data_IF_289839630384
#
_entry.id   IF_289839630384
#
_cell.length_a   1.000
_cell.length_b   1.000
_cell.length_c   1.000
_cell.angle_alpha   90.00
_cell.angle_beta   90.00
_cell.angle_gamma   90.00
#
_symmetry.space_group_name_H-M   'P 1'
#
loop_
_entity.id
_entity.type
_entity.pdbx_description
1 polymer ?
#
# COMPACT_ATOMS: atom_id res chain seq x y z
N UNK A 1 -5.42 7.86 57.50
CA UNK A 1 -6.42 8.34 56.82
C UNK A 1 -6.05 8.19 55.34
N UNK A 2 -6.81 7.12 54.64
CA UNK A 2 -6.11 6.47 53.39
C UNK A 2 -5.94 6.89 51.94
N UNK A 3 -5.48 6.81 51.01
CA UNK A 3 -5.44 6.98 49.62
C UNK A 3 -5.12 6.17 48.30
N UNK A 4 -6.25 5.90 47.48
CA UNK A 4 -6.37 4.21 46.93
C UNK A 4 -6.27 4.74 45.15
N UNK A 5 -5.38 4.52 44.78
CA UNK A 5 -5.25 4.33 42.99
C UNK A 5 -6.12 3.37 42.41
N UNK A 6 -7.30 3.63 42.30
CA UNK A 6 -7.90 2.72 41.38
C UNK A 6 -7.55 2.43 39.65
N UNK A 7 -8.43 1.11 39.18
CA UNK A 7 -8.55 0.71 37.84
C UNK A 7 -9.91 0.41 37.06
N UNK A 8 -9.59 1.28 36.00
CA UNK A 8 -10.73 1.12 35.32
C UNK A 8 -12.56 1.52 35.71
N UNK A 9 -12.99 2.03 34.81
CA UNK A 9 -14.17 2.23 34.17
C UNK A 9 -14.32 2.62 32.83
N UNK A 10 -14.87 2.32 31.83
CA UNK A 10 -15.64 2.89 30.38
C UNK A 10 -16.65 2.04 29.85
N UNK A 11 -17.96 2.91 29.25
CA UNK A 11 -18.80 2.17 28.09
C UNK A 11 -18.21 3.12 27.29
N UNK A 12 -18.41 2.78 26.07
CA UNK A 12 -17.87 2.86 24.51
C UNK A 12 -19.23 3.57 24.05
N UNK A 13 -19.37 4.23 22.68
CA UNK A 13 -20.17 4.25 21.31
C UNK A 13 -19.66 4.99 20.37
N UNK A 14 -20.14 4.03 19.07
CA UNK A 14 -19.25 3.51 18.33
C UNK A 14 -20.17 4.92 16.94
N UNK A 15 -19.94 5.16 16.26
CA UNK A 15 -20.25 5.97 14.70
C UNK A 15 -19.77 4.95 13.57
N UNK A 16 -20.76 5.02 12.38
CA UNK A 16 -20.55 3.75 11.40
C UNK A 16 -20.20 4.48 10.21
N UNK A 17 -19.32 3.83 9.71
CA UNK A 17 -19.14 4.37 8.00
C UNK A 17 -19.97 3.29 6.83
N UNK A 18 -20.39 4.16 5.79
CA UNK A 18 -20.41 3.53 4.53
C UNK A 18 -20.08 4.39 3.42
N UNK A 19 -19.15 3.58 2.47
CA UNK A 19 -19.14 3.50 1.00
C UNK A 19 -19.55 2.62 0.70
N UNK A 20 -20.02 2.44 -0.92
CA UNK A 20 -19.49 2.47 -2.14
C UNK A 20 -20.40 2.85 -3.46
N UNK A 21 -20.07 2.91 -5.04
CA UNK A 21 -20.38 2.51 -5.77
C UNK A 21 -19.65 3.44 -7.04
N UNK A 22 -19.07 2.15 -7.79
CA UNK A 22 -18.26 2.71 -9.27
C UNK A 22 -19.65 2.50 -10.67
N UNK A 23 -19.73 3.54 -11.06
CA UNK A 23 -19.99 2.55 -12.60
C UNK A 23 -19.32 3.55 -13.71
N UNK A 24 -19.25 2.70 -14.83
CA UNK A 24 -18.51 2.96 -16.27
C UNK A 24 -19.53 3.15 -17.40
N UNK A 25 -18.56 3.88 -18.23
CA UNK A 25 -19.32 4.09 -19.93
C UNK A 25 -18.14 4.74 -20.81
N UNK A 26 -17.64 3.79 -21.82
CA UNK A 26 -17.96 3.50 -23.26
C UNK A 26 -16.62 4.31 -24.15
N UNK A 27 -15.95 3.25 -24.64
CA UNK A 27 -14.79 3.40 -25.88
C UNK A 27 -15.63 2.82 -27.07
N UNK A 28 -16.10 3.29 -28.06
CA UNK A 28 -16.23 2.85 -29.38
C UNK A 28 -15.20 2.75 -30.83
N UNK A 29 -14.83 1.49 -30.82
CA UNK A 29 -13.75 1.27 -31.62
C UNK A 29 -14.89 1.89 -33.34
N UNK A 30 -14.21 1.70 -34.25
CA UNK A 30 -14.19 2.62 -35.72
C UNK A 30 -13.63 1.06 -36.53
N UNK A 31 -14.08 -0.06 -37.53
CA UNK A 31 -13.94 -0.54 -38.31
C UNK A 31 -14.77 -0.35 -39.55
N UNK A 32 -13.94 0.29 -40.58
CA UNK A 32 -14.66 0.61 -42.09
C UNK A 32 -14.13 -0.90 -42.80
N UNK A 33 -15.55 -1.23 -43.74
CA UNK A 33 -15.55 -2.45 -44.42
C UNK A 33 -15.03 -2.11 -45.87
N UNK A 34 -14.30 -2.70 -46.54
CA UNK A 34 -14.04 -2.20 -48.36
C UNK A 34 -14.94 -3.47 -48.93
N UNK A 35 -15.82 -3.02 -49.68
CA UNK A 35 -17.18 -3.87 -50.73
C UNK A 35 -16.76 -3.73 -52.00
N UNK A 36 -16.82 -4.41 -52.85
CA UNK A 36 -16.44 -5.14 -54.06
C UNK A 36 -16.71 -3.65 -55.17
N UNK A 37 -16.06 -3.47 -56.39
CA UNK A 37 -16.18 -3.20 -57.65
C UNK A 37 -17.06 -4.59 -58.78
N UNK A 38 -18.28 -4.29 -59.22
CA UNK A 38 -19.12 -4.59 -60.39
C UNK A 38 -18.40 -4.14 -61.50
N UNK A 39 -17.55 -4.89 -61.94
CA UNK A 39 -17.99 -5.10 -63.77
C UNK A 39 -18.99 -4.89 -64.66
N UNK A 40 -19.10 -3.78 -65.26
CA UNK A 40 -19.94 -3.37 -66.53
C UNK A 40 -19.26 -3.50 -67.62
N UNK A 41 -19.98 -4.91 -68.73
CA UNK A 41 -19.36 -4.57 -70.13
C UNK A 41 -20.46 -4.25 -70.63
N UNK A 42 -19.22 -3.35 -71.68
CA UNK A 42 -20.01 -2.80 -73.11
C UNK A 42 -19.43 -3.52 -74.32
N UNK A 43 -19.95 -3.02 -75.17
CA UNK A 43 -20.04 -4.11 -76.56
C UNK A 43 -18.91 -3.24 -77.48
N UNK A 44 -18.10 -3.56 -78.64
CA UNK A 44 -17.42 -3.77 -79.47
C UNK A 44 -18.37 -2.56 -80.68
N UNK A 45 -17.73 -1.85 -81.51
CA UNK A 45 -17.42 -2.00 -82.69
C UNK A 45 -16.33 -1.96 -83.60
N UNK A 46 -16.40 -2.44 -84.64
CA UNK A 46 -15.53 -3.29 -85.36
C UNK A 46 -14.91 -2.12 -86.17
N UNK A 47 -13.28 -2.58 -86.71
CA UNK A 47 -12.07 -1.90 -86.69
C UNK A 47 -12.29 -0.83 -88.57
N UNK A 48 -11.98 0.28 -88.21
CA UNK A 48 -11.48 1.14 -89.45
C UNK A 48 -10.00 0.85 -89.71
N UNK A 49 -9.77 0.71 -90.75
CA UNK A 49 -8.27 0.04 -91.19
C UNK A 49 -7.66 1.68 -91.93
N UNK A 50 -6.26 1.89 -91.36
CA UNK A 50 -5.46 3.01 -91.88
C UNK A 50 -4.76 2.39 -92.99
N UNK A 51 -5.17 3.11 -93.96
CA UNK A 51 -4.09 3.20 -95.41
C UNK A 51 -3.25 3.42 -95.66
N UNK A 52 -1.87 2.53 -94.88
CA UNK A 52 -0.25 2.82 -95.02
C UNK A 52 0.18 2.67 -96.60
N UNK A 53 0.50 3.95 -97.30
CA UNK A 53 1.08 3.86 -98.50
C UNK A 53 2.78 3.41 -97.75
N UNK A 54 3.33 2.79 -99.01
CA UNK A 54 4.32 2.00 -98.92
C UNK A 54 5.70 3.26 -98.62
N UNK A 55 6.23 2.88 -97.98
CA UNK A 55 7.99 2.90 -98.47
C UNK A 55 9.07 1.66 -98.00
N UNK A 56 9.27 1.66 -99.35
CA UNK A 56 9.87 0.28 -99.62
C UNK A 56 11.65 0.66 -99.26
N UNK A 57 11.74 0.01 -97.49
CA UNK A 57 13.24 -0.04 -97.08
C UNK A 57 13.81 -1.65 -97.06
N UNK A 58 14.32 -1.94 -97.62
CA UNK A 58 14.90 -3.88 -97.47
C UNK A 58 15.10 -3.77 -96.30
N UNK A 59 14.16 -4.51 -95.30
CA UNK A 59 14.31 -5.09 -93.85
C UNK A 59 14.98 -6.15 -94.09
N UNK A 60 15.95 -6.39 -93.36
CA UNK A 60 16.71 -7.77 -93.43
C UNK A 60 16.28 -8.50 -92.42
N UNK A 61 15.19 -9.45 -92.57
CA UNK A 61 14.43 -10.24 -91.58
C UNK A 61 15.02 -11.16 -90.91
N UNK A 62 16.37 -11.13 -91.10
CA UNK A 62 17.35 -11.84 -90.20
C UNK A 62 17.86 -11.19 -88.83
N UNK A 63 17.66 -10.10 -88.99
CA UNK A 63 18.45 -9.11 -88.25
C UNK A 63 17.27 -8.66 -87.07
N UNK A 64 16.16 -8.20 -87.20
CA UNK A 64 15.22 -7.82 -86.12
C UNK A 64 14.77 -8.74 -85.10
N UNK A 65 14.68 -10.49 -85.65
CA UNK A 65 14.48 -11.58 -85.14
C UNK A 65 15.25 -11.90 -83.82
N UNK A 66 16.77 -11.72 -84.20
CA UNK A 66 17.62 -11.19 -83.01
C UNK A 66 17.64 -10.17 -81.96
N UNK A 67 17.50 -9.20 -82.68
CA UNK A 67 17.33 -8.13 -81.25
C UNK A 67 16.00 -8.29 -80.40
N UNK A 68 14.61 -8.86 -81.33
CA UNK A 68 13.46 -9.38 -80.40
C UNK A 68 13.92 -10.61 -78.93
N UNK A 69 14.94 -11.47 -79.61
CA UNK A 69 15.13 -12.76 -78.47
C UNK A 69 15.92 -12.46 -77.46
N UNK A 70 16.88 -11.28 -77.82
CA UNK A 70 17.77 -10.64 -77.08
C UNK A 70 17.23 -9.93 -75.78
N UNK A 71 16.12 -8.95 -76.30
CA UNK A 71 15.19 -8.29 -75.41
C UNK A 71 14.33 -9.44 -74.96
N UNK A 72 13.68 -10.07 -75.43
CA UNK A 72 12.70 -11.07 -74.73
C UNK A 72 13.86 -11.92 -73.38
N UNK A 73 15.10 -11.81 -73.47
CA UNK A 73 16.19 -13.24 -72.60
C UNK A 73 15.97 -12.23 -71.37
N UNK A 74 15.91 -10.43 -72.09
CA UNK A 74 17.03 -9.85 -70.99
C UNK A 74 15.83 -9.24 -69.69
N UNK A 75 14.38 -9.32 -70.52
CA UNK A 75 13.22 -8.68 -69.60
C UNK A 75 12.63 -9.97 -69.19
N UNK A 76 13.36 -11.52 -69.61
CA UNK A 76 12.89 -13.00 -68.86
C UNK A 76 13.85 -12.59 -67.30
N UNK A 77 14.92 -12.87 -67.59
CA UNK A 77 16.29 -12.14 -66.69
C UNK A 77 15.76 -10.65 -65.67
N UNK A 78 15.58 -9.86 -65.83
CA UNK A 78 15.00 -8.83 -65.23
C UNK A 78 13.36 -9.64 -63.90
N UNK A 79 12.71 -9.96 -65.08
CA UNK A 79 11.68 -10.98 -63.95
C UNK A 79 11.97 -11.55 -62.75
N UNK A 80 13.00 -12.32 -63.43
CA UNK A 80 13.44 -13.56 -62.20
C UNK A 80 14.05 -12.76 -61.09
N UNK A 81 15.32 -11.68 -61.49
CA UNK A 81 15.34 -10.84 -60.28
C UNK A 81 14.84 -10.31 -59.51
N UNK A 82 13.67 -9.75 -60.35
CA UNK A 82 13.32 -9.28 -59.64
C UNK A 82 12.46 -10.29 -58.22
N UNK A 83 11.58 -11.51 -59.09
CA UNK A 83 11.01 -12.33 -58.09
C UNK A 83 11.60 -12.71 -56.77
N UNK A 84 13.10 -12.87 -57.21
CA UNK A 84 14.33 -13.24 -56.16
C UNK A 84 14.14 -12.37 -54.84
N UNK A 85 13.96 -11.21 -55.48
CA UNK A 85 14.32 -10.05 -54.42
C UNK A 85 13.09 -10.10 -53.87
N UNK A 86 11.62 -10.10 -54.32
CA UNK A 86 10.63 -9.91 -53.55
C UNK A 86 10.77 -11.29 -52.58
N UNK A 87 11.10 -12.78 -52.90
CA UNK A 87 11.02 -13.40 -52.20
C UNK A 87 12.04 -13.85 -51.05
N UNK A 88 13.45 -13.24 -51.42
CA UNK A 88 13.83 -12.50 -50.27
C UNK A 88 14.02 -11.97 -49.22
N UNK A 89 12.76 -10.46 -49.59
CA UNK A 89 12.14 -9.56 -48.90
C UNK A 89 11.22 -10.24 -47.65
N UNK A 90 10.35 -11.11 -48.81
CA UNK A 90 9.29 -11.99 -48.15
C UNK A 90 9.46 -12.57 -46.79
N UNK A 91 10.40 -13.73 -46.61
CA UNK A 91 11.50 -14.10 -46.22
C UNK A 91 11.96 -13.61 -44.99
N UNK A 92 12.79 -12.56 -45.32
CA UNK A 92 12.97 -11.43 -44.18
C UNK A 92 12.29 -10.65 -43.36
N UNK A 93 10.88 -10.79 -44.00
CA UNK A 93 9.69 -10.42 -43.25
C UNK A 93 9.02 -11.08 -42.76
N UNK A 94 8.99 -12.34 -42.68
CA UNK A 94 8.33 -13.26 -41.79
C UNK A 94 9.22 -13.71 -40.98
N UNK A 95 10.61 -13.91 -41.09
CA UNK A 95 11.50 -14.18 -39.94
C UNK A 95 11.18 -12.52 -39.05
N UNK A 96 11.04 -11.39 -39.37
CA UNK A 96 11.18 -10.37 -38.10
C UNK A 96 10.19 -10.72 -37.38
N UNK A 97 8.62 -10.62 -38.65
CA UNK A 97 7.50 -11.05 -37.58
C UNK A 97 7.32 -12.02 -36.18
N UNK A 98 8.50 -13.19 -36.07
CA UNK A 98 8.51 -14.29 -35.44
C UNK A 98 9.13 -13.59 -34.27
N UNK A 99 10.33 -12.77 -34.63
CA UNK A 99 10.99 -12.40 -33.90
C UNK A 99 10.33 -10.97 -32.71
N UNK A 100 9.92 -10.32 -33.44
CA UNK A 100 9.02 -9.18 -32.87
C UNK A 100 8.00 -10.19 -31.70
N UNK A 101 6.90 -10.97 -32.25
CA UNK A 101 6.15 -11.66 -31.52
C UNK A 101 7.06 -12.09 -30.06
N UNK A 102 7.87 -12.53 -30.09
CA UNK A 102 8.96 -13.42 -29.37
C UNK A 102 9.67 -12.12 -28.51
N UNK A 103 9.45 -10.85 -28.93
CA UNK A 103 9.85 -9.60 -28.05
C UNK A 103 8.67 -9.22 -26.76
N UNK A 104 7.87 -9.13 -27.95
CA UNK A 104 5.59 -8.93 -26.76
C UNK A 104 5.87 -10.01 -25.96
N UNK A 105 6.14 -11.44 -26.32
CA UNK A 105 5.87 -12.38 -25.06
C UNK A 105 6.70 -11.64 -23.97
N UNK A 106 8.36 -11.59 -24.62
CA UNK A 106 9.12 -11.08 -22.75
C UNK A 106 8.40 -9.66 -22.37
N UNK A 107 8.13 -8.98 -23.39
CA UNK A 107 7.89 -7.78 -22.54
C UNK A 107 6.65 -7.81 -21.80
N UNK A 108 5.63 -8.46 -22.16
CA UNK A 108 3.99 -9.22 -21.42
C UNK A 108 4.90 -9.85 -20.18
N UNK A 109 5.89 -10.92 -19.88
CA UNK A 109 6.38 -11.57 -19.12
C UNK A 109 6.98 -10.52 -18.15
N UNK A 110 7.65 -9.65 -18.64
CA UNK A 110 8.25 -8.51 -18.04
C UNK A 110 7.38 -7.82 -17.03
N UNK A 111 6.19 -7.36 -17.69
CA UNK A 111 5.61 -6.54 -17.13
C UNK A 111 4.66 -7.37 -15.80
N UNK A 112 4.32 -8.42 -16.55
CA UNK A 112 3.47 -9.29 -15.37
C UNK A 112 4.16 -9.28 -14.08
N UNK A 113 5.66 -9.73 -14.30
CA UNK A 113 6.91 -10.11 -12.97
C UNK A 113 6.64 -8.66 -12.42
N UNK A 114 6.70 -7.97 -12.88
CA UNK A 114 6.78 -5.93 -12.55
C UNK A 114 5.71 -6.08 -11.54
N UNK A 115 4.35 -6.56 -12.12
CA UNK A 115 3.12 -6.15 -11.69
C UNK A 115 2.86 -7.17 -10.14
N UNK A 116 3.74 -8.32 -10.01
CA UNK A 116 3.66 -9.12 -9.20
C UNK A 116 4.36 -8.64 -8.02
N UNK A 117 5.46 -7.73 -8.76
CA UNK A 117 6.38 -7.56 -7.63
C UNK A 117 6.35 -5.76 -6.95
N UNK A 118 5.17 -5.29 -7.47
CA UNK A 118 4.62 -4.38 -6.97
C UNK A 118 3.78 -4.44 -5.80
N UNK A 119 2.93 -5.64 -6.57
CA UNK A 119 1.53 -6.41 -5.12
C UNK A 119 2.25 -6.63 -4.16
N UNK A 120 3.28 -7.40 -3.87
CA UNK A 120 4.45 -7.64 -3.26
C UNK A 120 4.76 -6.66 -2.71
N UNK A 121 5.34 -5.43 -2.94
CA UNK A 121 5.81 -4.25 -2.95
C UNK A 121 5.01 -3.65 -1.76
N UNK A 122 3.42 -3.10 -2.57
CA UNK A 122 2.41 -2.84 -1.69
C UNK A 122 1.90 -3.48 -0.24
N UNK A 123 2.11 -4.96 -0.29
CA UNK A 123 1.54 -5.43 0.94
C UNK A 123 2.47 -5.80 1.40
N UNK A 124 4.01 -5.97 1.77
CA UNK A 124 5.06 -5.26 2.61
C UNK A 124 5.26 -3.89 3.30
N UNK A 125 4.30 -2.98 2.35
CA UNK A 125 4.19 -1.68 3.50
C UNK A 125 3.26 -1.56 4.10
N UNK A 126 1.94 -2.43 3.46
CA UNK A 126 0.85 -3.01 4.60
C UNK A 126 1.56 -3.57 6.15
N UNK A 127 1.75 -4.51 5.65
CA UNK A 127 2.82 -4.86 7.01
C UNK A 127 3.44 -3.87 7.62
N UNK A 128 4.57 -3.60 7.12
CA UNK A 128 5.42 -2.35 8.17
C UNK A 128 4.45 -1.25 8.75
N UNK A 129 3.42 -0.62 8.06
CA UNK A 129 2.26 0.16 8.82
C UNK A 129 2.33 -0.61 9.81
N UNK A 130 1.44 -1.69 9.98
CA UNK A 130 0.50 -2.32 10.23
C UNK A 130 1.43 -2.83 11.77
N UNK A 131 3.23 -3.18 11.32
CA UNK A 131 3.73 -3.39 12.18
C UNK A 131 4.46 -1.65 13.19
N UNK A 132 4.54 -1.00 12.97
CA UNK A 132 4.60 0.44 13.34
C UNK A 132 3.47 0.41 14.36
N UNK A 133 2.39 0.42 13.77
CA UNK A 133 0.91 0.67 14.74
C UNK A 133 1.03 -0.07 16.33
N UNK A 134 0.98 -1.47 15.63
CA UNK A 134 1.16 -2.42 16.54
C UNK A 134 2.46 -2.15 17.94
N UNK A 135 3.77 -1.91 17.29
CA UNK A 135 4.88 -1.69 17.91
C UNK A 135 4.53 -0.41 19.07
N UNK A 136 3.72 0.75 18.69
CA UNK A 136 3.52 1.76 19.21
C UNK A 136 2.55 1.51 20.32
N UNK A 137 1.61 0.65 20.10
CA UNK A 137 0.88 -0.07 21.60
C UNK A 137 1.22 -0.57 22.15
N UNK A 138 2.31 -1.59 22.03
CA UNK A 138 3.48 -2.08 22.93
C UNK A 138 4.23 -1.22 23.80
N UNK A 139 5.13 -0.29 23.46
CA UNK A 139 5.64 0.90 24.05
C UNK A 139 4.62 1.27 25.34
N UNK A 140 4.60 0.78 26.45
CA UNK A 140 3.77 1.08 27.36
C UNK A 140 4.57 2.01 28.61
N UNK A 141 4.46 3.07 28.92
CA UNK A 141 5.21 3.69 29.95
C UNK A 141 4.77 4.91 30.51
N UNK A 142 4.38 5.13 31.81
CA UNK A 142 4.21 6.15 32.22
C UNK A 142 4.85 6.52 33.49
N UNK A 143 5.06 8.05 33.69
CA UNK A 143 5.45 8.82 34.82
C UNK A 143 4.81 9.98 35.03
N UNK A 144 4.16 10.23 36.61
CA UNK A 144 3.23 11.18 36.92
C UNK A 144 3.52 11.53 38.41
N UNK A 145 3.74 12.95 39.00
CA UNK A 145 3.17 13.33 39.43
C UNK A 145 2.15 14.24 40.19
N UNK A 146 2.09 14.59 41.34
CA UNK A 146 0.67 15.24 42.40
C UNK A 146 0.78 16.48 41.25
N UNK A 147 1.71 17.18 40.95
CA UNK A 147 1.06 18.55 40.02
C UNK A 147 1.51 19.57 41.23
N UNK A 148 0.29 19.46 42.35
CA UNK A 148 0.26 20.61 42.72
C UNK A 148 0.80 20.85 44.29
N UNK A 149 1.75 21.23 44.70
CA UNK A 149 2.17 21.15 46.00
C UNK A 149 1.69 21.22 47.23
N UNK A 150 0.18 21.05 47.45
CA UNK A 150 -0.26 21.58 48.69
C UNK A 150 -0.20 20.18 49.59
N UNK A 151 -1.30 20.23 50.36
CA UNK A 151 -1.23 18.94 51.34
C UNK A 151 -2.08 18.02 50.48
N UNK A 152 -1.96 17.21 50.16
CA UNK A 152 -3.07 16.21 49.45
C UNK A 152 -3.80 15.19 50.49
N UNK A 153 -4.57 16.07 51.32
CA UNK A 153 -5.29 15.03 52.72
C UNK A 153 -5.18 16.23 53.29
N UNK A 154 -5.86 15.74 55.15
CA UNK A 154 -6.46 14.69 55.35
C UNK A 154 -7.62 14.17 54.28
N UNK A 155 -8.19 13.07 53.85
CA UNK A 155 -9.38 12.46 53.68
C UNK A 155 -9.83 11.46 54.89
N UNK A 156 -11.01 11.79 54.95
CA UNK A 156 -11.99 11.04 55.35
C UNK A 156 -12.36 9.79 55.16
N UNK A 157 -12.11 9.08 53.89
CA UNK A 157 -12.57 8.04 52.80
C UNK A 157 -11.31 8.07 52.27
N UNK A 158 -11.43 6.91 51.42
CA UNK A 158 -10.15 5.81 50.68
C UNK A 158 -10.97 6.63 49.41
N UNK A 159 -9.57 7.08 48.96
CA UNK A 159 -10.24 7.58 47.45
C UNK A 159 -8.78 7.70 46.46
N UNK A 160 -9.28 7.75 45.46
CA UNK A 160 -8.35 7.65 44.09
C UNK A 160 -7.43 9.01 43.79
N UNK A 161 -5.94 8.90 44.23
CA UNK A 161 -4.96 9.82 43.80
C UNK A 161 -5.19 9.96 42.44
N UNK A 162 -5.54 11.23 41.91
CA UNK A 162 -5.07 11.41 40.51
C UNK A 162 -3.86 12.48 40.35
N UNK A 163 -2.92 11.72 39.85
CA UNK A 163 -1.72 12.48 39.72
C UNK A 163 -2.11 13.32 38.41
N UNK A 164 -1.95 14.65 38.23
CA UNK A 164 -2.29 15.49 37.55
C UNK A 164 -0.81 16.36 36.71
N UNK A 165 0.30 15.86 37.03
CA UNK A 165 1.33 16.13 36.36
C UNK A 165 1.73 15.12 35.43
N UNK A 166 1.91 15.21 34.15
CA UNK A 166 1.92 13.50 33.18
C UNK A 166 3.32 13.99 32.56
N UNK A 167 4.61 13.31 33.23
CA UNK A 167 5.62 13.58 32.41
C UNK A 167 6.00 12.56 31.00
N UNK A 168 5.36 11.45 31.46
CA UNK A 168 5.32 10.61 29.83
C UNK A 168 4.21 9.72 30.16
N UNK A 169 2.93 9.41 28.81
CA UNK A 169 2.39 8.66 28.97
C UNK A 169 2.37 7.77 27.66
N UNK A 170 3.46 7.23 27.63
CA UNK A 170 3.84 6.09 26.09
C UNK A 170 2.70 5.06 26.45
N UNK A 171 2.00 4.83 24.93
CA UNK A 171 0.52 3.76 24.67
C UNK A 171 -0.44 4.55 25.61
N UNK A 172 -0.57 5.68 25.86
CA UNK A 172 -2.03 6.51 25.97
C UNK A 172 -2.67 5.12 27.81
N UNK A 173 -2.11 4.66 28.28
CA UNK A 173 -2.53 3.99 29.18
C UNK A 173 -2.71 4.41 30.83
N UNK A 174 -2.29 5.45 30.69
CA UNK A 174 -2.61 6.37 31.97
C UNK A 174 -3.68 7.53 31.81
N UNK A 175 -4.62 7.37 32.45
CA UNK A 175 -5.74 8.65 32.44
C UNK A 175 -5.66 9.36 33.77
N UNK A 176 -5.61 10.75 32.93
CA UNK A 176 -5.24 11.99 34.72
C UNK A 176 -6.26 12.73 35.09
N UNK A 177 -7.67 12.40 34.07
CA UNK A 177 -8.92 12.30 34.72
C UNK A 177 -9.17 11.52 36.12
N UNK A 178 -8.40 10.42 36.16
CA UNK A 178 -9.53 9.63 37.15
C UNK A 178 -7.91 8.82 37.86
N UNK A 179 -6.83 9.04 37.36
CA UNK A 179 -5.79 8.33 38.17
C UNK A 179 -5.73 6.94 37.78
N UNK A 180 -6.15 6.15 37.08
CA UNK A 180 -6.40 5.01 36.70
C UNK A 180 -5.22 5.11 35.13
N UNK A 181 -3.94 3.44 35.87
CA UNK A 181 -3.52 3.16 34.94
C UNK A 181 -4.33 1.56 33.97
N UNK A 182 -4.19 1.87 32.90
CA UNK A 182 -4.91 0.55 31.95
C UNK A 182 -4.43 0.28 31.30
N UNK A 183 -3.94 -1.34 31.48
CA UNK A 183 -3.32 -2.36 30.16
C UNK A 183 -3.63 -2.50 29.20
N UNK A 184 -2.95 -1.56 27.94
CA UNK A 184 -3.30 -1.48 26.72
C UNK A 184 -3.53 -2.79 26.12
N UNK A 185 -2.45 -3.97 26.56
CA UNK A 185 -2.34 -5.41 25.90
C UNK A 185 -1.59 -6.48 27.27
N UNK A 186 -2.14 -7.48 26.87
CA UNK A 186 -1.27 -8.52 28.18
C UNK A 186 -0.27 -8.25 28.48
N UNK A 187 0.29 -7.92 29.59
CA UNK A 187 2.03 -8.02 29.86
C UNK A 187 2.46 -8.27 31.59
N UNK A 188 3.44 -8.12 31.83
CA UNK A 188 4.27 -7.88 32.69
C UNK A 188 4.74 -6.49 33.11
N UNK A 189 4.02 -5.55 34.05
CA UNK A 189 3.92 -4.22 34.57
C UNK A 189 4.56 -4.08 35.81
N UNK A 190 5.57 -3.37 36.19
CA UNK A 190 6.51 -2.53 37.01
C UNK A 190 5.83 -1.21 37.41
N UNK A 191 5.36 -1.17 38.55
CA UNK A 191 4.94 -0.12 39.18
C UNK A 191 6.03 0.27 40.48
N UNK A 192 5.73 1.31 40.09
CA UNK A 192 7.04 1.56 41.65
C UNK A 192 5.77 3.30 41.89
N UNK A 193 5.77 3.82 43.13
CA UNK A 193 4.98 4.76 43.85
C UNK A 193 5.87 5.16 45.13
N UNK A 194 5.96 6.28 45.29
CA UNK A 194 6.72 6.85 46.46
C UNK A 194 5.92 8.15 46.86
N UNK A 195 5.64 8.31 47.87
CA UNK A 195 4.85 9.43 48.61
C UNK A 195 6.39 9.78 49.69
N UNK A 196 5.49 11.32 49.76
CA UNK A 196 6.27 12.36 51.07
C UNK A 196 5.15 12.96 52.08
N UNK A 197 5.09 13.16 53.11
CA UNK A 197 4.70 13.38 54.36
C UNK A 197 5.25 14.24 54.94
N UNK A 198 4.63 15.57 55.74
CA UNK A 198 4.85 15.94 56.44
C UNK A 198 3.83 15.48 57.73
N UNK A 199 4.62 14.39 58.65
CA UNK A 199 4.22 13.97 59.53
C UNK A 199 3.05 14.11 60.81
N UNK A 200 1.66 14.28 60.83
CA UNK A 200 0.72 14.54 61.51
C UNK A 200 0.09 13.82 61.79
N UNK A 201 -0.01 12.58 61.46
CA UNK A 201 -0.87 11.21 61.90
C UNK A 201 -0.75 10.34 60.62
N UNK A 202 -1.65 9.43 60.49
CA UNK A 202 -1.23 7.99 59.65
C UNK A 202 -1.31 8.47 58.43
N UNK A 203 -0.55 8.30 57.67
CA UNK A 203 -0.06 8.34 56.07
C UNK A 203 -0.23 7.50 55.23
N UNK A 204 -1.45 6.54 54.66
CA UNK A 204 -0.90 5.84 53.27
C UNK A 204 -0.99 5.94 52.33
N UNK A 205 -0.38 5.10 51.02
CA UNK A 205 -0.71 4.86 49.75
C UNK A 205 -0.65 3.70 49.56
N UNK A 206 -1.26 3.31 48.95
CA UNK A 206 -1.86 1.73 48.40
C UNK A 206 -2.08 1.94 46.74
N UNK A 207 -1.31 0.41 46.19
CA UNK A 207 -1.34 0.40 45.05
C UNK A 207 -2.56 -0.74 44.87
N UNK A 208 -3.18 -0.46 44.10
CA UNK A 208 -4.81 -1.47 43.87
C UNK A 208 -5.36 -1.90 42.55
N UNK A 209 -5.10 -3.21 42.50
CA UNK A 209 -5.55 -3.87 41.30
C UNK A 209 -7.03 -4.44 40.93
N UNK A 210 -7.61 -3.80 40.16
CA UNK A 210 -9.62 -3.89 40.21
C UNK A 210 -10.08 -4.28 41.64
N UNK A 211 -9.65 -3.00 42.41
CA UNK A 211 -10.38 -2.69 43.92
C UNK A 211 -9.31 -3.75 45.15
N UNK A 212 -8.62 -4.47 44.65
CA UNK A 212 -7.73 -5.29 45.30
C UNK A 212 -6.75 -4.73 45.46
N UNK A 213 -6.12 -4.71 47.30
CA UNK A 213 -5.04 -3.83 47.52
C UNK A 213 -3.84 -4.98 46.95
N UNK A 214 -2.66 -4.70 46.78
CA UNK A 214 -1.72 -5.23 45.98
C UNK A 214 -0.16 -4.97 46.74
N UNK A 215 0.43 -4.08 46.97
CA UNK A 215 1.34 -3.31 47.82
C UNK A 215 1.20 -1.91 48.44
N UNK A 216 1.36 -1.37 49.65
CA UNK A 216 1.25 -0.29 50.19
C UNK A 216 2.31 0.74 51.25
N UNK A 217 2.03 1.47 51.02
CA UNK A 217 3.35 2.05 52.31
C UNK A 217 2.38 2.87 52.92
N UNK A 218 2.72 2.38 54.20
CA UNK A 218 2.18 3.16 55.80
C UNK A 218 2.65 3.56 56.41
N UNK A 219 3.00 4.66 57.19
CA UNK A 219 3.52 5.75 58.07
C UNK A 219 2.99 6.10 59.27
N UNK A 220 3.31 5.15 60.51
CA UNK A 220 2.57 6.08 61.60
C UNK A 220 3.80 6.77 62.84
N UNK A 221 3.01 8.23 62.52
CA UNK A 221 4.28 8.76 63.81
C UNK A 221 3.49 9.15 64.60
N UNK A 222 3.74 9.34 65.50
CA UNK A 222 2.90 9.85 67.39
C UNK A 222 3.34 11.15 67.35
N UNK A 223 2.02 12.13 67.63
CA UNK A 223 1.85 13.58 67.44
C UNK A 223 2.92 14.49 67.73
N UNK A 224 3.61 14.26 68.48
CA UNK A 224 4.77 15.05 68.93
C UNK A 224 6.42 15.21 67.71
N UNK A 225 6.38 14.59 66.55
CA UNK A 225 7.32 14.55 65.50
C UNK A 225 6.65 15.09 65.04
N UNK A 226 6.88 16.25 64.34
CA UNK A 226 6.62 17.13 62.70
C UNK A 226 8.26 16.48 61.90
N UNK A 227 8.07 15.73 61.38
CA UNK A 227 8.82 15.18 60.83
C UNK A 227 8.80 15.39 59.11
N UNK A 228 9.47 14.97 58.47
CA UNK A 228 8.76 14.87 57.05
C UNK A 228 9.16 13.09 56.61
N UNK A 229 8.53 12.59 56.14
CA UNK A 229 8.72 11.09 55.76
C UNK A 229 8.39 10.74 54.52
N UNK A 230 9.30 9.84 54.13
CA UNK A 230 9.52 9.30 52.63
C UNK A 230 9.14 8.28 52.52
N UNK A 231 8.02 7.06 51.94
CA UNK A 231 7.78 5.77 51.98
C UNK A 231 8.33 5.82 50.34
N UNK A 232 8.75 4.24 49.81
CA UNK A 232 8.50 3.60 48.70
C UNK A 232 8.56 2.53 48.64
N UNK A 233 7.38 1.69 47.49
CA UNK A 233 7.09 0.50 47.13
C UNK A 233 7.13 0.07 45.44
N UNK A 234 7.37 -0.84 45.18
CA UNK A 234 7.10 -1.24 43.96
C UNK A 234 6.87 -2.75 43.98
N UNK A 235 6.22 -3.20 42.56
CA UNK A 235 5.49 -4.54 42.30
C UNK A 235 6.12 -4.98 40.61
N UNK A 236 6.30 -5.94 40.60
CA UNK A 236 5.74 -6.22 39.11
C UNK A 236 4.03 -7.02 38.90
N UNK A 237 3.19 -6.70 38.33
CA UNK A 237 2.39 -7.45 37.86
C UNK A 237 1.83 -7.95 36.47
N UNK A 238 1.71 -9.26 36.27
CA UNK A 238 0.99 -10.03 35.07
C UNK A 238 -0.71 -8.54 35.08
N UNK A 239 -0.52 -8.29 34.06
CA UNK A 239 -1.69 -7.59 33.52
C UNK A 239 -2.80 -8.31 32.26
N UNK A 240 -3.85 -8.09 32.20
CA UNK A 240 -4.81 -8.36 31.05
C UNK A 240 -5.39 -7.47 30.56
N UNK A 241 -5.86 -7.33 29.45
CA UNK A 241 -7.01 -6.11 28.93
C UNK A 241 -7.93 -6.72 29.85
N UNK A 242 -8.99 -5.81 29.80
CA UNK A 242 -10.01 -5.15 30.74
C UNK A 242 -11.11 -5.93 29.68
N UNK A 243 -11.60 -7.50 30.39
CA UNK A 243 -13.09 -7.83 29.70
C UNK A 243 -13.54 -7.16 29.52
N UNK A 244 -14.24 -7.42 28.29
CA UNK A 244 -15.90 -6.51 27.96
C UNK A 244 -16.56 -6.85 28.38
#
# INVERSE_FOLDING_TARGET
>A
MRCVTNLLTVPCQFSPLTSPSMDSLDMRTGETIYENTKTKVAVIPSPLQPKISGISGAYNKGLWRRCFLVAAVCLGLMCLLLMAGIIGLYVTYANADVTWAALEMKVQNLTAKLMVNMDKVSAMERHIAALETRNNVSQVAFSVSLGNPRNYGPFSNNGTMVYKNVFINSGGAYNPGTGVFTAPVRGVYFFIHSGHSLSMGVVGLWLMKNGVQVVSIFNLIRAFSRRYETGSNSVSLALEYPAS
#
